data_IF_600233923128
#
_entry.id   IF_600233923128
#
_cell.length_a   1.000
_cell.length_b   1.000
_cell.length_c   1.000
_cell.angle_alpha   90.00
_cell.angle_beta   90.00
_cell.angle_gamma   90.00
#
_symmetry.space_group_name_H-M   'P 1'
#
loop_
_entity.id
_entity.type
_entity.pdbx_description
1 polymer ?
#
# COMPACT_ATOMS: atom_id res chain seq x y z
N UNK A 1 28.49 -112.42 -56.93
CA UNK A 1 27.04 -111.31 -57.79
C UNK A 1 26.35 -111.35 -56.38
N UNK A 2 26.70 -109.81 -55.34
CA UNK A 2 27.26 -108.15 -56.22
C UNK A 2 26.16 -107.65 -56.77
N UNK A 3 25.88 -106.55 -55.46
CA UNK A 3 25.51 -105.40 -55.71
C UNK A 3 24.09 -105.25 -56.13
N UNK A 4 22.97 -104.32 -55.55
CA UNK A 4 22.67 -102.90 -55.30
C UNK A 4 21.22 -102.37 -54.87
N UNK A 5 21.40 -101.52 -54.06
CA UNK A 5 20.33 -100.28 -54.05
C UNK A 5 18.85 -100.76 -53.44
N UNK A 6 18.57 -100.00 -52.63
CA UNK A 6 18.36 -98.23 -52.70
C UNK A 6 18.30 -97.88 -51.35
N UNK A 7 18.63 -96.92 -50.71
CA UNK A 7 18.61 -95.86 -49.50
C UNK A 7 17.54 -94.77 -49.94
N UNK A 8 16.49 -94.73 -48.55
CA UNK A 8 15.86 -93.82 -48.71
C UNK A 8 16.23 -92.94 -47.38
N UNK A 9 17.13 -91.47 -47.10
CA UNK A 9 17.41 -90.84 -46.04
C UNK A 9 16.46 -90.14 -45.64
N UNK A 10 16.24 -90.28 -44.78
CA UNK A 10 15.39 -89.16 -43.33
C UNK A 10 16.36 -87.94 -42.98
N UNK A 11 16.44 -87.23 -43.73
CA UNK A 11 17.17 -86.24 -42.45
C UNK A 11 16.81 -85.65 -41.19
N UNK A 12 16.80 -85.94 -40.13
CA UNK A 12 16.57 -85.58 -39.05
C UNK A 12 17.50 -83.49 -38.36
N UNK A 13 16.64 -83.08 -38.55
CA UNK A 13 16.75 -82.14 -38.71
C UNK A 13 16.62 -81.56 -37.13
N UNK A 14 17.74 -81.41 -36.20
CA UNK A 14 17.78 -81.33 -34.57
C UNK A 14 16.94 -79.62 -34.51
N UNK A 15 16.27 -79.39 -33.76
CA UNK A 15 16.27 -78.07 -33.15
C UNK A 15 17.08 -77.59 -32.51
N UNK A 16 17.67 -76.52 -33.01
CA UNK A 16 19.09 -75.90 -32.75
C UNK A 16 17.99 -75.06 -30.91
N UNK A 17 18.26 -75.30 -30.11
CA UNK A 17 17.88 -74.20 -29.10
C UNK A 17 18.36 -73.24 -28.57
N UNK A 18 17.90 -72.31 -29.00
CA UNK A 18 17.69 -70.67 -28.73
C UNK A 18 17.98 -70.50 -27.43
N UNK A 19 18.85 -70.48 -26.91
CA UNK A 19 19.39 -70.64 -25.32
C UNK A 19 19.26 -69.02 -24.91
N UNK A 20 17.70 -68.48 -24.50
CA UNK A 20 17.86 -66.98 -24.04
C UNK A 20 18.18 -67.07 -22.94
N UNK A 21 19.52 -66.45 -23.03
CA UNK A 21 20.34 -65.61 -21.97
C UNK A 21 19.17 -64.56 -21.15
N UNK A 22 18.16 -65.34 -20.25
CA UNK A 22 17.41 -63.85 -19.27
C UNK A 22 18.02 -63.83 -18.01
N UNK A 23 18.75 -64.75 -17.82
CA UNK A 23 19.16 -64.75 -16.48
C UNK A 23 20.71 -63.14 -15.90
N UNK A 24 20.79 -62.72 -16.84
CA UNK A 24 21.55 -60.96 -16.75
C UNK A 24 21.06 -59.90 -16.49
N UNK A 25 19.86 -59.79 -16.78
CA UNK A 25 19.21 -58.52 -16.60
C UNK A 25 18.22 -57.96 -15.33
N UNK A 26 18.48 -59.52 -14.49
CA UNK A 26 17.77 -59.18 -13.13
C UNK A 26 18.73 -57.91 -11.80
N UNK A 27 20.04 -58.78 -12.42
CA UNK A 27 20.79 -57.84 -11.05
C UNK A 27 21.43 -56.12 -11.82
N UNK A 28 20.98 -55.49 -13.27
CA UNK A 28 21.06 -54.41 -14.23
C UNK A 28 19.83 -53.64 -13.57
N UNK A 29 18.85 -54.16 -13.67
CA UNK A 29 17.52 -53.36 -12.75
C UNK A 29 17.82 -53.22 -11.61
N UNK A 30 18.10 -54.09 -10.44
CA UNK A 30 18.08 -53.40 -8.99
C UNK A 30 19.31 -52.22 -9.22
N UNK A 31 20.37 -52.31 -9.68
CA UNK A 31 21.33 -51.44 -9.86
C UNK A 31 20.12 -50.10 -10.14
N UNK A 32 19.37 -49.99 -11.46
CA UNK A 32 19.57 -48.93 -12.29
C UNK A 32 18.33 -48.38 -11.01
N UNK A 33 17.22 -49.30 -10.70
CA UNK A 33 16.42 -49.19 -9.37
C UNK A 33 16.62 -48.06 -8.23
N UNK A 34 18.00 -48.47 -7.81
CA UNK A 34 18.78 -48.29 -6.50
C UNK A 34 19.01 -46.77 -7.09
N UNK A 35 19.60 -46.68 -8.26
CA UNK A 35 20.48 -45.48 -8.61
C UNK A 35 19.25 -44.60 -8.88
N UNK A 36 17.68 -44.43 -9.72
CA UNK A 36 17.32 -43.92 -9.56
C UNK A 36 16.28 -43.42 -8.57
N UNK A 37 15.77 -43.94 -7.70
CA UNK A 37 15.63 -43.75 -5.84
C UNK A 37 16.79 -42.46 -5.27
N UNK A 38 17.41 -43.13 -5.45
CA UNK A 38 18.99 -41.84 -4.71
C UNK A 38 18.32 -40.59 -5.54
N UNK A 39 18.01 -40.57 -6.82
CA UNK A 39 18.17 -39.42 -7.95
C UNK A 39 16.65 -39.09 -7.15
N UNK A 40 15.51 -39.74 -7.23
CA UNK A 40 14.59 -39.24 -6.51
C UNK A 40 14.36 -38.54 -5.19
N UNK A 41 15.02 -39.57 -4.15
CA UNK A 41 15.26 -38.50 -2.78
C UNK A 41 16.21 -37.12 -2.96
N UNK A 42 16.93 -37.51 -3.89
CA UNK A 42 17.81 -36.12 -3.41
C UNK A 42 17.35 -34.69 -4.00
N UNK A 43 16.67 -34.84 -5.52
CA UNK A 43 15.63 -34.21 -5.72
C UNK A 43 14.45 -34.13 -5.18
N UNK A 44 13.54 -35.03 -4.58
CA UNK A 44 12.80 -34.38 -3.39
C UNK A 44 13.16 -33.72 -2.07
N UNK A 45 14.49 -33.78 -1.82
CA UNK A 45 15.17 -33.04 -1.21
C UNK A 45 15.27 -31.59 -0.96
N UNK A 46 15.93 -31.51 -2.00
CA UNK A 46 16.34 -30.27 -3.24
C UNK A 46 14.79 -29.27 -2.83
N UNK A 47 13.71 -30.24 -3.24
CA UNK A 47 12.37 -29.57 -3.33
C UNK A 47 11.63 -28.92 -1.93
N UNK A 48 12.24 -29.77 -0.96
CA UNK A 48 11.55 -29.65 0.15
C UNK A 48 12.66 -28.28 0.77
N UNK A 49 13.88 -28.30 0.91
CA UNK A 49 15.17 -26.93 1.28
C UNK A 49 14.63 -25.46 0.72
N UNK A 50 13.51 -26.02 -0.55
CA UNK A 50 13.18 -24.87 -1.86
C UNK A 50 11.91 -23.99 -1.31
N UNK A 51 11.11 -25.28 -0.97
CA UNK A 51 10.07 -24.98 -0.18
C UNK A 51 10.07 -24.37 1.37
N UNK A 52 10.73 -24.70 1.78
CA UNK A 52 10.68 -23.82 3.04
C UNK A 52 11.65 -22.90 2.89
N UNK A 53 12.53 -22.52 2.45
CA UNK A 53 13.14 -21.17 1.86
C UNK A 53 12.15 -20.13 1.28
N UNK A 54 11.16 -20.55 0.68
CA UNK A 54 10.15 -19.86 -0.27
C UNK A 54 8.90 -19.69 0.69
N UNK A 55 8.56 -20.44 1.93
CA UNK A 55 7.76 -20.10 2.83
C UNK A 55 8.40 -18.83 3.95
N UNK A 56 9.71 -19.05 4.59
CA UNK A 56 10.34 -18.15 5.25
C UNK A 56 10.20 -16.98 4.55
N UNK A 57 10.95 -16.91 3.52
CA UNK A 57 10.68 -16.10 2.67
C UNK A 57 9.47 -14.76 2.69
N UNK A 58 8.66 -15.59 2.41
CA UNK A 58 6.71 -14.84 2.46
C UNK A 58 6.87 -14.61 4.56
N UNK A 59 7.01 -15.25 5.28
CA UNK A 59 6.96 -14.58 6.37
C UNK A 59 7.95 -13.78 6.85
N UNK A 60 9.15 -13.52 6.50
CA UNK A 60 10.05 -12.19 6.17
C UNK A 60 9.92 -10.86 5.55
N UNK A 61 8.57 -11.04 4.28
CA UNK A 61 8.13 -10.19 3.69
C UNK A 61 6.94 -9.65 4.64
N UNK A 62 6.00 -10.37 5.44
CA UNK A 62 5.38 -10.18 6.33
C UNK A 62 5.85 -9.15 6.99
N UNK A 63 6.73 -10.04 7.48
CA UNK A 63 7.60 -8.78 9.45
C UNK A 63 7.90 -7.44 8.59
N UNK A 64 8.45 -7.36 7.35
CA UNK A 64 9.19 -6.64 6.86
C UNK A 64 7.95 -4.93 6.60
N UNK A 65 7.05 -5.61 6.14
CA UNK A 65 5.61 -4.89 5.94
C UNK A 65 5.15 -4.32 7.07
N UNK A 66 4.60 -5.46 8.08
CA UNK A 66 3.85 -4.63 9.13
C UNK A 66 4.86 -3.69 10.18
N UNK A 67 6.14 -4.08 10.03
CA UNK A 67 7.00 -3.23 11.05
C UNK A 67 7.24 -1.72 10.26
N UNK A 68 7.31 -2.00 9.00
CA UNK A 68 7.07 -0.53 8.14
C UNK A 68 6.18 -0.20 8.61
N UNK A 69 4.86 -0.46 7.89
CA UNK A 69 3.85 0.45 8.31
C UNK A 69 3.33 1.11 9.89
N UNK A 70 4.06 0.26 10.93
CA UNK A 70 3.87 0.51 12.18
C UNK A 70 4.89 1.52 12.70
N UNK A 71 6.09 1.67 12.06
CA UNK A 71 7.00 2.97 11.93
C UNK A 71 6.35 3.87 11.64
N UNK A 72 5.76 3.90 10.51
CA UNK A 72 5.33 5.05 9.16
C UNK A 72 4.16 5.73 10.28
N UNK A 73 3.17 4.94 11.13
CA UNK A 73 1.95 5.34 11.71
C UNK A 73 2.91 6.17 13.32
N UNK A 74 3.80 5.59 13.54
CA UNK A 74 4.57 5.89 14.60
C UNK A 74 5.26 7.36 14.17
N UNK A 75 5.55 7.42 13.42
CA UNK A 75 6.72 9.14 12.79
C UNK A 75 4.98 10.10 13.01
N UNK A 76 3.83 9.45 12.28
CA UNK A 76 2.82 10.36 11.88
C UNK A 76 2.50 11.04 13.40
N UNK A 77 2.34 10.09 14.31
CA UNK A 77 1.80 10.02 16.30
C UNK A 77 3.09 10.64 16.63
N UNK A 78 4.08 10.69 16.37
CA UNK A 78 5.36 11.67 16.94
C UNK A 78 5.76 10.86 18.12
N UNK A 79 5.40 9.26 18.09
CA UNK A 79 6.32 8.37 18.73
C UNK A 79 7.32 7.93 18.38
N UNK A 80 8.03 6.57 19.17
CA UNK A 80 9.20 6.16 19.19
C UNK A 80 8.98 4.91 17.79
N UNK A 81 9.42 5.72 16.37
CA UNK A 81 9.50 4.62 14.99
C UNK A 81 10.06 3.57 15.26
N UNK A 82 11.50 3.22 15.78
CA UNK A 82 12.28 1.99 15.78
C UNK A 82 11.48 0.73 16.80
N UNK A 83 10.52 1.37 18.26
CA UNK A 83 10.34 0.79 19.27
C UNK A 83 9.15 -0.13 18.63
N UNK A 84 8.39 0.88 18.04
CA UNK A 84 7.03 0.64 17.63
C UNK A 84 7.37 -0.48 16.51
N UNK A 85 7.64 -0.48 15.27
CA UNK A 85 8.40 -1.74 14.34
C UNK A 85 8.99 -2.63 15.06
N UNK A 86 9.65 -2.56 15.85
CA UNK A 86 10.19 -4.11 16.79
C UNK A 86 8.96 -4.58 17.25
N UNK A 87 8.21 -3.93 18.07
CA UNK A 87 7.11 -4.32 19.18
C UNK A 87 5.69 -5.16 17.93
N UNK A 88 6.02 -4.25 16.71
CA UNK A 88 5.05 -4.98 16.07
C UNK A 88 5.45 -6.41 14.96
N UNK A 89 6.52 -6.23 14.75
CA UNK A 89 7.53 -7.12 14.53
C UNK A 89 7.31 -8.29 14.98
N UNK A 90 7.76 -7.97 16.29
CA UNK A 90 7.96 -9.27 17.19
C UNK A 90 6.73 -9.59 17.58
N UNK A 91 5.35 -9.95 16.85
CA UNK A 91 4.03 -10.72 17.37
C UNK A 91 3.62 -11.51 15.33
N UNK A 92 4.78 -11.43 14.83
CA UNK A 92 5.04 -12.12 13.60
C UNK A 92 5.82 -13.24 14.02
N UNK A 93 5.72 -14.33 13.36
CA UNK A 93 6.86 -15.68 13.46
C UNK A 93 7.42 -15.60 12.09
N UNK A 94 8.79 -16.18 12.42
CA UNK A 94 9.85 -16.41 10.95
C UNK A 94 10.37 -17.79 11.24
N UNK A 95 9.91 -18.97 10.64
CA UNK A 95 10.81 -20.14 11.25
C UNK A 95 10.33 -20.67 12.45
N UNK A 96 8.93 -20.48 12.53
CA UNK A 96 8.45 -20.78 14.03
C UNK A 96 9.22 -19.94 15.30
N UNK A 97 9.59 -19.11 15.04
CA UNK A 97 10.12 -18.35 16.50
C UNK A 97 9.99 -17.02 16.28
N UNK A 98 9.54 -15.96 17.09
CA UNK A 98 9.26 -14.93 17.54
C UNK A 98 10.14 -13.97 16.31
N UNK A 99 9.81 -13.17 15.27
CA UNK A 99 10.23 -12.20 14.31
C UNK A 99 11.14 -11.12 14.78
N UNK A 100 12.56 -10.94 14.82
CA UNK A 100 13.68 -10.11 15.54
C UNK A 100 13.73 -9.02 13.89
N UNK A 101 14.35 -7.47 14.57
CA UNK A 101 14.90 -6.85 13.11
C UNK A 101 15.22 -6.00 14.48
N UNK A 102 16.70 -5.96 13.58
CA UNK A 102 17.71 -5.02 14.43
C UNK A 102 17.62 -3.38 14.25
N UNK A 103 18.00 -2.31 15.08
CA UNK A 103 17.11 -1.17 15.06
C UNK A 103 17.70 -0.50 14.08
N UNK A 104 19.10 -0.95 13.17
CA UNK A 104 19.78 -0.68 11.97
C UNK A 104 19.01 -0.75 10.68
N UNK A 105 18.19 -1.62 10.72
CA UNK A 105 17.50 -2.13 9.79
C UNK A 105 15.95 -1.43 9.54
N UNK A 106 15.76 -0.09 10.48
CA UNK A 106 14.57 0.02 10.53
C UNK A 106 15.08 1.78 9.94
N UNK A 107 15.09 2.28 9.09
CA UNK A 107 15.21 3.46 8.32
C UNK A 107 14.06 4.46 7.94
N UNK A 108 14.23 5.41 8.76
CA UNK A 108 12.98 6.59 8.73
C UNK A 108 13.99 7.14 7.57
N UNK A 109 12.50 8.01 6.41
CA UNK A 109 13.20 8.50 5.46
C UNK A 109 11.93 9.76 4.89
N UNK A 110 12.61 10.33 3.76
CA UNK A 110 11.27 10.62 2.59
C UNK A 110 10.99 9.87 1.37
N UNK A 111 9.61 9.58 1.29
CA UNK A 111 9.66 8.72 -0.29
C UNK A 111 8.72 9.79 -0.85
N UNK A 112 8.86 10.07 -1.98
CA UNK A 112 7.95 10.42 -3.23
C UNK A 112 7.50 9.62 -4.36
N UNK A 113 6.21 10.05 -3.99
CA UNK A 113 5.63 8.99 -4.85
C UNK A 113 5.63 9.38 -6.35
N UNK A 114 5.81 10.52 -6.88
CA UNK A 114 6.08 10.37 -8.37
C UNK A 114 7.02 9.75 -8.47
N UNK A 115 8.17 9.73 -7.80
CA UNK A 115 9.53 9.26 -8.87
C UNK A 115 9.66 7.91 -8.05
N UNK A 116 8.84 7.45 -7.34
CA UNK A 116 9.17 5.98 -6.62
C UNK A 116 10.03 5.74 -5.91
N UNK A 117 10.46 7.00 -5.01
CA UNK A 117 12.28 6.68 -4.27
C UNK A 117 11.68 7.12 -2.96
N UNK A 118 12.63 6.11 -2.55
CA UNK A 118 12.80 6.09 -0.99
C UNK A 118 14.50 6.84 -0.55
N UNK A 119 14.15 7.98 0.23
CA UNK A 119 15.54 8.49 0.54
C UNK A 119 16.00 8.30 2.40
N UNK A 120 16.82 7.68 2.33
CA UNK A 120 16.83 7.85 4.08
C UNK A 120 17.40 8.89 4.55
N UNK A 121 16.66 9.39 5.35
CA UNK A 121 17.33 10.58 6.94
C UNK A 121 16.92 11.56 5.43
N UNK A 122 15.82 11.47 4.47
CA UNK A 122 15.00 12.70 3.87
C UNK A 122 14.53 13.55 4.65
N UNK A 123 14.63 14.67 4.85
CA UNK A 123 13.25 15.58 5.21
C UNK A 123 12.25 16.23 4.47
N UNK A 124 10.91 16.56 4.88
CA UNK A 124 10.71 16.02 5.79
C UNK A 124 10.28 14.41 5.90
N UNK A 125 10.59 13.86 6.37
CA UNK A 125 10.01 12.44 7.07
C UNK A 125 9.04 12.07 6.72
N UNK A 126 8.70 11.16 5.85
CA UNK A 126 7.34 10.88 5.44
C UNK A 126 7.06 8.89 5.79
N UNK A 127 8.39 8.21 5.59
CA UNK A 127 8.20 6.93 5.19
C UNK A 127 9.07 6.19 6.00
N UNK A 128 8.58 5.13 6.50
CA UNK A 128 9.66 4.04 6.82
C UNK A 128 10.21 2.73 6.21
N UNK A 129 11.37 2.67 6.02
CA UNK A 129 11.86 1.49 5.36
C UNK A 129 12.30 0.43 6.25
N UNK A 130 11.59 -0.75 6.51
CA UNK A 130 11.91 -1.89 7.31
C UNK A 130 12.75 -3.32 6.57
N UNK A 131 13.45 -3.63 7.04
CA UNK A 131 14.68 -4.44 6.42
C UNK A 131 15.05 -5.67 7.04
N UNK A 132 13.87 -6.84 7.43
CA UNK A 132 14.37 -7.47 8.40
C UNK A 132 14.78 -9.10 7.49
N UNK A 133 15.79 -9.81 8.22
CA UNK A 133 16.06 -11.12 7.88
C UNK A 133 16.06 -12.01 8.74
N UNK A 134 16.09 -13.25 8.42
CA UNK A 134 16.39 -14.56 9.17
C UNK A 134 16.92 -15.50 8.58
N UNK A 135 18.07 -16.37 9.00
CA UNK A 135 18.62 -17.24 8.89
C UNK A 135 17.93 -18.88 9.06
N UNK A 136 18.12 -19.55 8.35
CA UNK A 136 17.16 -20.74 8.55
C UNK A 136 18.11 -22.08 8.06
N UNK A 137 18.01 -22.96 8.58
CA UNK A 137 18.37 -24.20 8.32
C UNK A 137 18.13 -25.08 6.92
N UNK A 138 18.49 -25.26 5.81
CA UNK A 138 18.56 -26.16 5.36
C UNK A 138 18.91 -27.97 5.48
N UNK A 139 18.14 -28.42 5.29
CA UNK A 139 18.49 -29.71 5.16
C UNK A 139 19.51 -30.84 4.37
N UNK A 140 19.24 -30.23 3.12
CA UNK A 140 20.72 -30.53 1.95
C UNK A 140 22.28 -29.47 1.95
N UNK A 141 22.05 -28.26 2.33
CA UNK A 141 23.08 -27.40 1.96
C UNK A 141 24.64 -27.79 2.31
N UNK A 142 24.18 -28.42 3.26
CA UNK A 142 25.48 -29.39 4.28
C UNK A 142 26.49 -30.66 3.12
N UNK A 143 26.00 -30.76 2.08
CA UNK A 143 26.64 -31.45 1.09
C UNK A 143 27.57 -30.57 -0.19
N UNK A 144 26.73 -29.33 -0.18
CA UNK A 144 27.82 -28.08 -0.56
C UNK A 144 28.48 -27.16 0.43
N UNK A 145 28.61 -27.29 1.87
CA UNK A 145 29.41 -26.56 2.83
C UNK A 145 28.30 -25.34 3.43
N UNK A 146 27.52 -25.43 3.00
CA UNK A 146 26.44 -24.33 3.48
C UNK A 146 25.61 -24.46 4.22
N UNK A 147 25.19 -24.71 5.55
CA UNK A 147 23.96 -25.66 6.46
C UNK A 147 22.68 -24.32 6.19
N UNK A 148 23.06 -23.19 5.78
CA UNK A 148 22.05 -22.67 6.33
C UNK A 148 22.15 -21.07 5.16
N UNK A 149 20.78 -20.33 5.10
CA UNK A 149 20.70 -19.88 4.23
C UNK A 149 19.86 -18.09 4.93
N UNK A 150 20.17 -16.94 4.55
CA UNK A 150 19.68 -15.83 4.81
C UNK A 150 18.97 -15.31 4.22
N UNK A 151 17.58 -15.52 4.06
CA UNK A 151 16.08 -14.34 4.10
C UNK A 151 16.36 -13.00 3.97
N UNK A 152 16.60 -12.32 3.09
CA UNK A 152 16.46 -10.53 3.64
C UNK A 152 15.14 -10.38 2.71
N UNK A 153 14.26 -9.43 3.79
CA UNK A 153 13.09 -8.45 2.25
C UNK A 153 13.15 -7.37 2.84
N UNK A 154 12.25 -6.75 2.16
CA UNK A 154 12.60 -4.86 2.64
C UNK A 154 10.72 -4.48 2.01
N UNK A 155 10.28 -3.75 3.18
CA UNK A 155 9.47 -3.02 2.48
C UNK A 155 9.41 -1.64 3.38
N UNK A 156 8.58 -0.48 2.10
CA UNK A 156 8.04 0.53 2.57
C UNK A 156 6.95 1.15 2.73
N UNK A 157 6.88 1.57 4.28
CA UNK A 157 5.42 2.31 4.42
C UNK A 157 5.85 4.01 4.26
N UNK A 158 4.93 4.56 3.54
CA UNK A 158 4.94 6.07 3.44
C UNK A 158 3.51 6.32 3.90
N UNK A 159 3.59 7.54 4.61
CA UNK A 159 2.50 8.39 4.70
C UNK A 159 2.56 9.54 4.20
N UNK A 160 1.52 9.94 3.65
CA UNK A 160 1.44 10.85 2.85
C UNK A 160 -0.67 11.53 2.35
N UNK A 161 -0.67 13.01 2.22
CA UNK A 161 -1.95 13.35 2.03
C UNK A 161 -2.71 11.94 1.01
N UNK A 162 -4.31 12.09 1.05
CA UNK A 162 -4.74 11.14 0.25
C UNK A 162 -4.74 11.32 -1.24
N UNK A 163 -4.20 10.94 -2.13
CA UNK A 163 -4.63 10.92 -3.50
C UNK A 163 -5.85 10.98 -4.38
N UNK A 164 -6.70 10.36 -3.82
CA UNK A 164 -8.54 10.82 -4.11
C UNK A 164 -8.96 10.27 -3.03
N UNK A 165 -10.34 10.94 -3.26
CA UNK A 165 -11.16 10.86 -2.38
C UNK A 165 -12.73 11.73 -2.25
N UNK A 166 -14.03 11.24 -1.97
CA UNK A 166 -15.17 11.65 -2.05
C UNK A 166 -15.29 12.70 -1.02
N UNK A 167 -15.55 13.86 -1.24
CA UNK A 167 -15.78 14.95 -0.28
C UNK A 167 -17.12 14.90 0.42
N UNK A 168 -16.99 15.28 1.62
CA UNK A 168 -18.32 15.06 2.63
C UNK A 168 -18.71 16.25 2.43
N UNK A 169 -17.66 17.79 2.27
CA UNK A 169 -18.48 19.30 2.19
C UNK A 169 -18.13 19.90 0.83
N UNK A 170 -19.21 20.61 0.28
CA UNK A 170 -18.96 21.42 -0.65
C UNK A 170 -18.28 22.26 -1.00
N UNK A 171 -16.61 22.05 0.06
CA UNK A 171 -15.99 23.69 0.32
C UNK A 171 -14.88 23.00 -0.58
N UNK A 172 -13.97 23.95 -1.08
CA UNK A 172 -12.41 23.48 -1.39
C UNK A 172 -11.26 24.28 -0.57
N UNK A 173 -10.43 24.31 -0.20
CA UNK A 173 -9.46 25.00 0.26
C UNK A 173 -8.19 25.18 -0.52
N UNK A 174 -7.74 26.09 -0.74
CA UNK A 174 -6.57 26.87 -1.31
C UNK A 174 -5.58 26.08 -0.85
N UNK A 175 -4.26 26.15 -1.35
CA UNK A 175 -3.24 25.47 -0.86
C UNK A 175 -2.63 26.06 -0.85
N UNK A 176 -2.20 27.57 -0.22
CA UNK A 176 -1.15 28.62 -0.25
C UNK A 176 -1.23 28.47 1.67
N UNK A 177 -2.32 28.39 2.09
CA UNK A 177 -1.99 28.34 3.59
C UNK A 177 -1.23 27.04 4.11
N UNK A 178 -1.00 26.17 3.36
CA UNK A 178 -0.48 25.02 3.48
C UNK A 178 1.13 25.35 3.16
N UNK A 179 1.61 26.37 2.88
CA UNK A 179 2.73 26.58 2.98
C UNK A 179 4.15 26.00 3.28
N UNK A 180 4.01 25.07 4.24
CA UNK A 180 4.90 24.39 5.04
C UNK A 180 4.71 22.86 4.35
N UNK A 181 5.06 22.37 3.09
CA UNK A 181 5.45 21.17 3.00
C UNK A 181 5.66 20.17 4.16
N UNK A 182 6.42 20.50 5.15
CA UNK A 182 6.84 19.68 6.24
C UNK A 182 5.69 19.30 7.17
N UNK A 183 4.85 19.88 7.30
CA UNK A 183 3.31 20.08 8.23
C UNK A 183 3.09 18.92 8.45
N UNK A 184 3.79 17.65 9.15
CA UNK A 184 3.10 16.25 9.34
C UNK A 184 2.45 16.21 10.80
N UNK A 185 2.48 17.24 11.47
CA UNK A 185 2.08 17.40 12.93
C UNK A 185 0.91 18.17 13.07
N UNK A 186 -0.32 18.23 14.26
CA UNK A 186 -0.99 19.25 14.24
C UNK A 186 -0.78 20.73 14.63
N UNK A 187 0.24 20.56 15.09
CA UNK A 187 0.65 22.02 15.56
C UNK A 187 1.50 22.74 15.10
N UNK A 188 1.10 22.53 13.55
CA UNK A 188 2.16 23.51 12.22
C UNK A 188 0.91 23.61 11.36
N UNK A 189 -0.47 23.08 11.55
CA UNK A 189 -1.59 23.02 10.59
C UNK A 189 -2.61 24.77 10.61
N UNK A 190 -2.79 24.91 9.12
CA UNK A 190 -3.33 26.80 9.59
C UNK A 190 -4.56 26.71 9.14
N UNK A 191 -5.16 27.74 10.28
CA UNK A 191 -6.27 27.83 10.12
C UNK A 191 -7.03 28.41 9.06
N UNK A 192 -8.08 28.11 8.65
CA UNK A 192 -8.54 28.87 7.37
C UNK A 192 -10.01 29.81 7.93
N UNK A 193 -10.39 30.71 6.66
CA UNK A 193 -11.33 31.64 6.90
C UNK A 193 -12.03 31.56 5.55
N UNK A 194 -12.95 31.75 5.21
CA UNK A 194 -13.99 32.04 4.18
C UNK A 194 -14.75 33.07 4.71
N UNK A 195 -14.33 34.19 4.00
CA UNK A 195 -15.15 35.11 4.16
C UNK A 195 -15.78 35.59 2.64
N UNK A 196 -16.01 36.87 2.60
CA UNK A 196 -17.36 37.08 1.52
C UNK A 196 -16.12 38.69 1.02
N UNK A 197 -14.75 38.07 0.77
CA UNK A 197 -13.56 39.18 0.91
C UNK A 197 -12.23 38.60 -0.13
N UNK A 198 -11.32 39.71 -0.20
CA UNK A 198 -10.06 39.47 -0.66
C UNK A 198 -9.02 38.47 0.38
N UNK A 199 -9.65 38.05 1.23
CA UNK A 199 -9.18 37.11 2.15
C UNK A 199 -9.25 35.65 2.28
N UNK A 200 -10.10 35.27 1.27
CA UNK A 200 -10.80 33.93 1.17
C UNK A 200 -9.20 32.88 1.08
N UNK A 201 -9.52 32.10 2.09
CA UNK A 201 -8.72 30.78 1.72
C UNK A 201 -9.64 29.75 1.42
N UNK A 202 -10.22 29.84 0.61
CA UNK A 202 -11.17 28.74 0.18
C UNK A 202 -12.48 29.35 -0.66
N UNK A 203 -13.06 28.09 -1.23
CA UNK A 203 -14.69 28.73 -1.51
C UNK A 203 -15.41 27.31 -2.30
N UNK A 204 -16.55 27.70 -2.14
CA UNK A 204 -17.61 26.40 -2.52
C UNK A 204 -17.11 25.73 -4.02
N UNK A 205 -17.63 24.62 -4.05
CA UNK A 205 -17.46 23.71 -5.21
C UNK A 205 -18.69 23.10 -6.05
N UNK A 206 -19.07 23.10 -6.65
CA UNK A 206 -19.92 22.00 -7.42
C UNK A 206 -19.37 21.26 -7.78
N UNK A 207 -18.13 20.54 -7.40
CA UNK A 207 -17.16 19.55 -8.20
C UNK A 207 -17.02 19.57 -9.59
N UNK A 208 -17.48 18.81 -10.34
CA UNK A 208 -17.19 18.43 -11.37
C UNK A 208 -18.58 19.17 -12.68
N UNK A 209 -19.53 19.56 -11.40
CA UNK A 209 -20.73 20.48 -12.26
C UNK A 209 -20.08 22.00 -12.81
N UNK A 210 -20.81 22.27 -13.94
CA UNK A 210 -20.49 23.86 -14.25
C UNK A 210 -21.90 24.58 -14.06
N UNK A 211 -22.78 23.81 -12.93
CA UNK A 211 -24.27 24.99 -12.74
C UNK A 211 -23.97 26.22 -11.21
N UNK A 212 -24.20 27.15 -11.49
CA UNK A 212 -23.85 27.99 -10.08
C UNK A 212 -24.76 27.77 -8.73
N UNK A 213 -25.58 26.74 -9.17
CA UNK A 213 -26.92 26.44 -7.96
C UNK A 213 -26.86 25.36 -7.07
N UNK A 214 -25.43 24.02 -7.52
CA UNK A 214 -25.64 22.87 -6.54
C UNK A 214 -25.15 22.42 -5.38
N UNK A 215 -24.71 23.87 -5.14
CA UNK A 215 -23.39 23.42 -3.55
C UNK A 215 -24.17 22.39 -2.54
N UNK A 216 -25.43 22.76 -2.58
CA UNK A 216 -26.32 22.37 -1.33
C UNK A 216 -26.76 21.34 -1.06
N UNK A 217 -26.74 21.15 -2.71
CA UNK A 217 -27.23 19.63 -2.97
C UNK A 217 -26.58 18.36 -2.80
N UNK A 218 -24.90 18.21 -2.57
CA UNK A 218 -24.40 17.55 -2.15
C UNK A 218 -24.12 18.26 -0.68
N UNK A 219 -24.95 18.18 0.03
CA UNK A 219 -24.68 18.24 1.95
C UNK A 219 -26.20 17.40 1.72
N UNK A 220 -26.16 16.31 2.78
CA UNK A 220 -27.17 15.49 3.42
C UNK A 220 -27.79 16.11 4.08
N UNK A 221 -28.90 15.40 4.04
CA UNK A 221 -29.95 15.41 4.99
C UNK A 221 -29.40 15.25 6.43
N UNK A 222 -29.69 16.17 7.87
CA UNK A 222 -31.17 17.30 8.27
C UNK A 222 -30.93 17.99 7.40
N UNK A 223 -29.97 19.36 7.23
CA UNK A 223 -29.25 20.48 6.89
C UNK A 223 -29.24 20.93 5.29
N UNK A 224 -28.89 19.64 4.82
CA UNK A 224 -28.79 19.48 3.46
C UNK A 224 -29.72 19.16 2.55
N UNK A 225 -29.90 18.93 0.97
CA UNK A 225 -31.21 18.43 0.60
C UNK A 225 -30.61 17.31 0.23
N UNK A 226 -29.57 16.64 0.05
CA UNK A 226 -29.14 15.35 0.22
C UNK A 226 -29.31 15.13 -1.67
N UNK A 227 -29.59 15.86 -2.47
CA UNK A 227 -30.32 15.40 -4.04
C UNK A 227 -28.86 14.83 -4.85
N UNK A 228 -27.53 15.50 -4.52
CA UNK A 228 -26.65 14.87 -4.85
C UNK A 228 -25.59 14.47 -4.10
N UNK A 229 -24.64 13.47 -4.53
CA UNK A 229 -23.67 12.88 -3.86
C UNK A 229 -22.67 13.39 -4.95
N UNK A 230 -21.63 13.83 -3.62
CA UNK A 230 -20.36 14.22 -4.04
C UNK A 230 -19.37 12.75 -4.93
N UNK A 231 -18.80 13.23 -6.30
CA UNK A 231 -18.19 12.60 -7.62
C UNK A 231 -16.88 12.16 -6.36
N UNK A 232 -16.19 10.76 -6.56
CA UNK A 232 -15.00 10.68 -6.17
C UNK A 232 -13.70 10.90 -6.83
N UNK A 233 -13.41 12.51 -6.36
CA UNK A 233 -12.04 13.05 -7.12
C UNK A 233 -10.77 12.55 -6.85
N UNK A 234 -9.77 13.16 -7.75
CA UNK A 234 -8.22 12.29 -7.81
C UNK A 234 -7.54 13.70 -8.08
N UNK A 235 -6.52 13.56 -6.93
CA UNK A 235 -5.40 14.74 -7.43
C UNK A 235 -4.88 14.94 -8.92
N UNK A 236 -4.89 16.09 -9.33
CA UNK A 236 -5.21 16.32 -10.69
C UNK A 236 -6.46 16.52 -11.53
N UNK A 237 -7.57 16.21 -10.80
CA UNK A 237 -8.71 16.40 -11.32
C UNK A 237 -9.54 18.50 -11.32
N UNK A 238 -10.16 18.96 -12.22
CA UNK A 238 -10.48 20.18 -12.20
C UNK A 238 -11.49 20.42 -11.12
N UNK A 239 -12.11 21.37 -10.59
CA UNK A 239 -13.01 21.05 -10.19
C UNK A 239 -13.47 22.86 -9.89
N UNK A 240 -14.87 22.92 -10.33
CA UNK A 240 -15.48 24.20 -10.30
C UNK A 240 -15.37 25.19 -8.98
N UNK A 241 -15.14 26.24 -8.82
CA UNK A 241 -15.27 27.27 -7.92
C UNK A 241 -15.94 28.18 -8.27
N UNK A 242 -16.69 28.73 -7.13
CA UNK A 242 -17.88 29.23 -7.07
C UNK A 242 -17.53 29.84 -5.46
N UNK A 243 -17.42 31.14 -5.92
CA UNK A 243 -17.26 32.39 -4.92
C UNK A 243 -18.87 32.55 -3.93
N UNK A 244 -18.81 32.29 -2.65
CA UNK A 244 -19.95 32.87 -1.98
C UNK A 244 -21.12 32.87 -2.14
N UNK A 245 -21.98 31.86 -2.20
CA UNK A 245 -23.43 31.89 -2.40
C UNK A 245 -23.78 31.90 -0.89
N UNK A 246 -25.36 32.97 -0.17
CA UNK A 246 -25.37 33.01 0.89
C UNK A 246 -26.38 31.77 1.48
N UNK A 247 -27.08 30.71 0.71
CA UNK A 247 -27.90 29.93 1.18
C UNK A 247 -27.09 28.41 1.90
N UNK A 248 -26.01 28.50 1.50
CA UNK A 248 -25.16 27.56 1.80
C UNK A 248 -24.94 27.78 3.54
N UNK A 249 -24.29 28.91 3.39
CA UNK A 249 -23.66 29.07 5.07
C UNK A 249 -24.98 28.56 5.96
N UNK A 250 -26.36 28.96 5.50
CA UNK A 250 -26.97 28.47 6.47
C UNK A 250 -27.27 26.77 6.83
N UNK A 251 -27.26 26.37 5.89
CA UNK A 251 -26.74 24.71 5.82
C UNK A 251 -25.61 24.52 6.95
N UNK A 252 -24.63 24.92 6.61
CA UNK A 252 -23.24 24.83 7.27
C UNK A 252 -23.95 25.17 9.27
N UNK A 253 -24.72 26.40 9.25
CA UNK A 253 -24.87 26.98 10.39
C UNK A 253 -25.49 25.58 11.19
N UNK A 254 -26.45 24.73 10.89
CA UNK A 254 -27.32 23.98 10.82
C UNK A 254 -26.53 23.08 11.52
N UNK A 255 -25.39 22.31 10.35
CA UNK A 255 -24.50 21.15 10.58
C UNK A 255 -23.81 21.61 11.73
N UNK A 256 -23.18 22.86 12.11
CA UNK A 256 -22.73 22.98 13.41
C UNK A 256 -23.47 22.91 14.47
N UNK A 257 -24.44 23.33 14.43
CA UNK A 257 -25.33 23.25 15.77
C UNK A 257 -26.01 21.99 16.14
N UNK A 258 -25.65 21.24 14.81
CA UNK A 258 -26.17 19.59 15.36
C UNK A 258 -25.16 19.32 15.87
N UNK A 259 -23.89 19.42 16.11
CA UNK A 259 -22.45 18.90 16.55
C UNK A 259 -21.79 17.88 14.91
N UNK A 260 -21.93 18.45 13.58
CA UNK A 260 -21.73 17.64 12.66
C UNK A 260 -20.34 18.86 12.36
N UNK A 261 -19.24 18.44 12.58
CA UNK A 261 -18.04 19.65 12.20
C UNK A 261 -17.14 19.22 11.44
N UNK A 262 -16.80 17.85 11.48
CA UNK A 262 -15.74 17.06 10.73
C UNK A 262 -16.31 16.56 9.18
N UNK A 263 -15.20 16.80 8.35
CA UNK A 263 -15.26 17.20 6.68
C UNK A 263 -13.93 16.82 6.26
N UNK A 264 -14.50 16.31 5.18
CA UNK A 264 -12.93 15.92 3.83
C UNK A 264 -13.57 16.62 2.62
N UNK A 265 -12.92 17.56 2.71
CA UNK A 265 -12.70 18.45 1.24
C UNK A 265 -11.34 18.12 0.67
N UNK A 266 -11.33 18.84 -0.70
CA UNK A 266 -10.61 18.98 -1.64
C UNK A 266 -9.72 19.96 -1.20
N UNK A 267 -8.06 19.95 -1.61
CA UNK A 267 -7.42 21.26 -1.74
C UNK A 267 -6.83 21.86 -2.90
N UNK A 268 -7.19 22.61 -3.32
CA UNK A 268 -6.60 23.10 -4.92
C UNK A 268 -5.62 23.97 -5.04
N UNK A 269 -4.95 23.89 -6.18
CA UNK A 269 -4.13 24.46 -6.80
C UNK A 269 -4.35 25.74 -6.90
N UNK A 270 -5.00 27.05 -6.54
CA UNK A 270 -5.34 27.98 -6.64
C UNK A 270 -4.60 28.91 -5.66
N UNK A 271 -3.40 30.76 -6.13
CA UNK A 271 -2.89 31.26 -5.27
C UNK A 271 -3.85 31.95 -4.41
N UNK A 272 -3.34 32.26 -3.15
CA UNK A 272 -4.18 33.18 -2.43
C UNK A 272 -3.00 34.11 -1.70
N UNK A 273 -3.89 35.16 -1.81
CA UNK A 273 -5.11 35.48 -1.14
C UNK A 273 -5.59 35.89 -2.70
N UNK A 274 -6.50 35.27 -3.12
CA UNK A 274 -6.79 35.19 -5.09
C UNK A 274 -8.64 34.64 -4.98
N UNK A 275 -9.52 35.06 -5.95
CA UNK A 275 -10.12 34.91 -6.52
C UNK A 275 -10.33 33.37 -6.50
N UNK A 276 -11.47 32.86 -5.74
CA UNK A 276 -11.96 31.44 -6.26
C UNK A 276 -13.55 31.12 -7.28
N UNK A 277 -13.79 31.87 -8.03
CA UNK A 277 -14.12 31.39 -9.24
C UNK A 277 -14.42 30.94 -10.32
N UNK A 278 -12.90 30.01 -10.22
CA UNK A 278 -12.56 29.17 -11.79
C UNK A 278 -12.27 27.93 -11.52
N UNK A 279 -12.49 26.82 -12.65
CA UNK A 279 -12.08 25.76 -12.00
C UNK A 279 -10.43 25.56 -12.09
N UNK A 280 -10.71 24.66 -10.74
CA UNK A 280 -8.75 24.67 -10.97
C UNK A 280 -8.52 23.41 -9.63
N UNK A 281 -7.28 22.57 -10.53
CA UNK A 281 -6.85 21.37 -10.11
C UNK A 281 -6.48 21.08 -8.79
N UNK A 282 -6.88 19.73 -8.07
CA UNK A 282 -6.98 19.58 -7.20
C UNK A 282 -5.21 18.95 -7.04
N UNK A 283 -4.81 19.65 -5.81
CA UNK A 283 -3.73 19.40 -5.54
C UNK A 283 -3.50 18.29 -4.32
N UNK A 284 -4.58 17.97 -3.67
CA UNK A 284 -4.83 17.22 -2.34
C UNK A 284 -6.17 17.24 -1.64
N UNK A 285 -6.49 16.57 -0.35
CA UNK A 285 -7.88 16.35 0.47
C UNK A 285 -6.83 16.98 1.78
N UNK A 286 -7.95 17.75 2.38
CA UNK A 286 -7.73 17.66 3.97
C UNK A 286 -8.70 17.81 4.81
N UNK A 287 -8.75 17.29 5.66
CA UNK A 287 -9.79 16.58 6.68
C UNK A 287 -10.26 18.03 7.60
N UNK A 288 -11.06 18.90 7.80
CA UNK A 288 -11.13 19.40 8.58
C UNK A 288 -11.95 19.46 9.52
N UNK A 289 -12.25 20.40 10.81
CA UNK A 289 -13.28 20.43 11.61
C UNK A 289 -13.33 22.08 11.83
N UNK A 290 -14.90 22.43 11.82
CA UNK A 290 -15.43 23.78 12.14
C UNK A 290 -14.95 24.45 13.15
N UNK A 291 -14.48 25.47 13.91
CA UNK A 291 -14.59 25.88 14.74
C UNK A 291 -15.54 26.82 15.16
N UNK A 292 -16.02 27.83 14.11
CA UNK A 292 -17.31 28.58 14.13
C UNK A 292 -17.76 28.85 12.91
N UNK A 293 -19.34 29.26 13.13
CA UNK A 293 -19.62 29.97 12.18
C UNK A 293 -20.24 30.95 12.35
N UNK A 294 -20.21 32.36 11.52
CA UNK A 294 -21.24 33.57 11.79
C UNK A 294 -21.33 33.88 10.56
N UNK A 295 -23.14 33.57 11.19
CA UNK A 295 -23.67 34.18 9.96
C UNK A 295 -25.09 35.84 10.52
N UNK A 296 -24.34 36.52 10.15
CA UNK A 296 -24.70 37.91 10.33
C UNK A 296 -25.28 37.99 9.40
N UNK A 297 -26.07 39.30 9.30
CA UNK A 297 -26.68 39.92 8.19
C UNK A 297 -25.68 41.10 7.50
N UNK A 298 -24.44 41.07 8.06
CA UNK A 298 -23.32 41.90 7.29
C UNK A 298 -22.23 41.42 7.31
N UNK A 299 -22.09 40.47 8.13
CA UNK A 299 -20.77 39.31 7.79
C UNK A 299 -20.83 37.81 8.05
N UNK A 300 -20.56 37.20 7.09
CA UNK A 300 -20.67 35.76 7.00
C UNK A 300 -19.13 35.26 6.90
N UNK A 301 -19.22 34.22 7.92
CA UNK A 301 -17.73 33.10 7.79
C UNK A 301 -17.95 31.87 8.46
N UNK A 302 -16.72 31.51 7.94
CA UNK A 302 -16.79 29.94 8.65
C UNK A 302 -15.11 30.29 9.10
N UNK A 303 -15.03 29.42 10.35
CA UNK A 303 -13.34 29.39 10.78
C UNK A 303 -13.71 27.75 10.95
N UNK A 304 -11.95 27.20 9.99
CA UNK A 304 -12.10 25.82 10.41
C UNK A 304 -10.58 25.56 10.17
N UNK A 305 -9.78 24.61 11.01
CA UNK A 305 -8.43 24.10 10.81
C UNK A 305 -8.67 23.03 10.01
N UNK A 306 -7.58 22.16 9.20
CA UNK A 306 -7.33 20.45 9.38
C UNK A 306 -6.92 20.28 10.22
N UNK A 307 -7.04 18.92 10.41
CA UNK A 307 -6.92 17.78 10.86
C UNK A 307 -6.11 16.55 10.14
N UNK A 308 -4.81 16.24 11.33
CA UNK A 308 -4.46 15.00 10.43
C UNK A 308 -5.42 14.03 11.29
N UNK A 309 -5.61 12.91 9.87
CA UNK A 309 -6.39 11.85 10.22
C UNK A 309 -6.04 10.64 9.69
N UNK A 310 -5.71 9.23 10.09
CA UNK A 310 -4.65 7.67 9.59
C UNK A 310 -5.57 6.90 9.13
N UNK A 311 -7.09 7.15 9.64
CA UNK A 311 -8.18 5.83 9.40
C UNK A 311 -8.82 6.22 8.24
N UNK A 312 -8.46 7.38 7.14
CA UNK A 312 -9.04 7.61 6.25
C UNK A 312 -8.55 7.21 4.95
N UNK A 313 -9.14 6.10 4.36
CA UNK A 313 -8.78 5.03 3.65
C UNK A 313 -8.55 5.86 2.24
N UNK A 314 -7.52 5.64 1.59
CA UNK A 314 -7.41 6.24 -0.01
C UNK A 314 -5.84 5.73 -0.59
N UNK A 315 -5.98 5.64 -1.77
CA UNK A 315 -4.42 5.97 -2.35
C UNK A 315 -3.76 7.25 -2.01
N UNK A 316 -2.49 7.07 -1.57
CA UNK A 316 -1.52 7.90 -1.02
C UNK A 316 -1.24 9.09 -2.07
N UNK A 317 -1.00 10.17 -2.13
CA UNK A 317 -0.68 11.29 -3.11
C UNK A 317 -1.14 12.63 -2.65
N UNK A 318 -0.74 14.02 -3.56
CA UNK A 318 -1.33 15.04 -3.41
C UNK A 318 -0.35 15.86 -2.58
N UNK A 319 -0.41 17.30 -1.78
CA UNK A 319 -0.13 18.56 -1.86
C UNK A 319 0.59 17.08 -0.29
N UNK A 320 1.98 17.92 0.14
CA UNK A 320 3.06 17.22 1.49
C UNK A 320 2.40 17.72 2.15
N UNK A 321 2.24 19.01 2.53
CA UNK A 321 1.33 19.25 3.85
C UNK A 321 -0.43 19.15 3.98
N UNK A 322 -0.76 18.95 3.11
CA UNK A 322 -2.51 18.41 3.35
C UNK A 322 -3.01 17.19 4.32
N UNK A 323 -3.32 18.03 5.35
CA UNK A 323 -4.57 17.39 6.94
C UNK A 323 -4.63 16.36 6.56
N UNK A 324 -5.04 15.34 5.36
CA UNK A 324 -5.70 13.93 5.30
C UNK A 324 -4.11 12.78 5.17
N UNK A 325 -3.80 12.52 6.15
CA UNK A 325 -2.57 11.57 5.86
C UNK A 325 -3.01 10.14 5.89
N UNK A 326 -2.88 9.41 4.57
CA UNK A 326 -3.00 7.78 4.47
C UNK A 326 -1.90 7.36 5.07
N UNK A 327 -1.83 6.25 5.32
CA UNK A 327 -0.44 5.29 5.51
C UNK A 327 -0.57 4.10 4.41
N UNK A 328 0.28 4.14 3.23
CA UNK A 328 0.51 3.16 1.96
C UNK A 328 1.62 2.38 2.36
N UNK A 329 1.47 1.11 2.75
CA UNK A 329 2.61 0.34 2.48
C UNK A 329 2.63 -0.04 0.47
N UNK A 330 4.09 0.05 0.41
CA UNK A 330 4.83 -0.12 -0.82
C UNK A 330 6.22 -1.21 -0.51
N UNK A 331 5.64 -2.35 -1.22
CA UNK A 331 6.47 -3.37 -1.28
C UNK A 331 7.84 -3.32 -2.51
N UNK A 332 8.43 -2.99 -1.96
CA UNK A 332 9.92 -2.76 -3.18
C UNK A 332 10.37 -4.49 -2.49
#
# INVERSE_FOLDING_TARGET
>A
MGQTRSQIRGAMTTPRSVRTRSRRQRGAVLVTVGVALLTFLAMAAVGVDLAHLAFTATEVQSVAEVAATAGAEALINGGNVVAEAQTVAARNMVDGRPAAIAAGNIEVGAYAPATRTFTAGGTPANAVRATPSATVQNLLAGIFGDFTSTVQKSAIAASGALGSGQPTLPLALGECPFSQDSCLDQSCLPKFITVKDTLDTGAWTTFLSTGNGAAKDFLAKPCGTGKETAPVIGVGDSISLNGGTTDIFQVVNCLFNLGIREFLVPVVGVSCPGKFNQSAPVVGFATIVIDAVTATRKTKSIELHPVIRTDVLGPPGGCAGCGTWSAARLVS
#
